data_IF_615312368272
#
_entry.id   IF_615312368272
#
_cell.length_a   1.000
_cell.length_b   1.000
_cell.length_c   1.000
_cell.angle_alpha   90.00
_cell.angle_beta   90.00
_cell.angle_gamma   90.00
#
_symmetry.space_group_name_H-M   'P 1'
#
loop_
_entity.id
_entity.type
_entity.pdbx_description
1 polymer ?
#
# COMPACT_ATOMS: atom_id res chain seq x y z
N UNK A 1 9.73 -7.82 15.09
CA UNK A 1 10.08 -7.19 13.88
C UNK A 1 9.30 -6.07 13.60
N UNK A 2 9.43 -4.97 13.11
CA UNK A 2 8.48 -3.84 12.48
C UNK A 2 8.00 -4.38 11.32
N UNK A 3 6.50 -4.13 10.89
CA UNK A 3 6.05 -4.74 9.85
C UNK A 3 5.67 -3.50 9.03
N UNK A 4 5.93 -3.82 7.79
CA UNK A 4 5.23 -2.54 6.48
C UNK A 4 4.12 -3.02 6.87
N UNK A 5 3.55 -1.21 6.91
CA UNK A 5 1.64 -1.00 6.97
C UNK A 5 1.11 -0.86 5.80
N UNK A 6 0.27 -1.76 4.91
CA UNK A 6 -0.41 -1.60 3.97
C UNK A 6 -1.94 -0.81 4.16
N UNK A 7 -1.97 0.14 3.45
CA UNK A 7 -3.38 0.72 4.14
C UNK A 7 -3.81 0.98 2.62
N UNK A 8 -5.31 0.29 2.91
CA UNK A 8 -6.47 0.19 1.68
C UNK A 8 -7.78 0.72 1.86
N UNK A 9 -8.48 0.80 0.94
CA UNK A 9 -9.73 0.72 0.72
C UNK A 9 -10.96 -0.47 1.13
N UNK A 10 -11.72 0.25 2.21
CA UNK A 10 -12.78 -1.71 2.41
C UNK A 10 -12.64 -1.79 0.22
N UNK A 11 -13.05 -3.38 0.43
CA UNK A 11 -13.95 -3.49 -0.60
C UNK A 11 -14.91 -3.53 -1.08
N UNK A 12 -15.69 -2.56 -0.66
CA UNK A 12 -17.51 -2.23 -0.70
C UNK A 12 -17.53 -1.02 0.08
N UNK A 13 -16.97 -0.02 0.21
CA UNK A 13 -17.33 1.06 0.48
C UNK A 13 -18.80 1.91 -0.42
N UNK A 14 -19.33 2.54 0.80
CA UNK A 14 -20.59 3.93 -0.50
C UNK A 14 -19.63 4.74 -0.43
N UNK A 15 -20.26 4.95 -1.67
CA UNK A 15 -19.93 6.44 -2.39
C UNK A 15 -20.72 6.83 -3.56
N UNK A 16 -20.95 7.90 -4.01
CA UNK A 16 -22.14 8.26 -5.24
C UNK A 16 -23.03 7.47 -4.74
N UNK A 17 -23.66 7.39 -4.38
CA UNK A 17 -24.74 6.62 -3.44
C UNK A 17 -25.16 5.02 -4.37
N UNK A 18 -23.99 4.86 -4.08
CA UNK A 18 -23.53 2.91 -4.75
C UNK A 18 -22.66 2.14 -4.14
N UNK A 19 -22.33 0.94 -3.79
CA UNK A 19 -21.28 0.37 -3.46
C UNK A 19 -20.28 0.35 -4.64
N UNK A 20 -18.65 0.62 -3.92
CA UNK A 20 -17.78 1.00 -5.02
C UNK A 20 -16.68 -0.30 -4.32
N UNK A 21 -15.67 -0.14 -5.11
CA UNK A 21 -14.47 -1.03 -4.68
C UNK A 21 -13.16 -0.20 -5.13
N UNK A 22 -12.31 -0.07 -4.90
CA UNK A 22 -10.93 0.54 -5.25
C UNK A 22 -10.05 -0.31 -6.14
N UNK A 23 -10.02 0.00 -7.66
CA UNK A 23 -9.30 -0.82 -8.87
C UNK A 23 -7.69 -1.26 -8.27
N UNK A 24 -7.22 -0.29 -7.83
CA UNK A 24 -5.75 -0.70 -6.92
C UNK A 24 -5.89 -1.21 -6.14
N UNK A 25 -6.82 -1.13 -5.17
CA UNK A 25 -6.95 -2.22 -4.34
C UNK A 25 -6.95 -3.31 -4.38
N UNK A 26 -7.82 -3.57 -5.19
CA UNK A 26 -8.23 -5.17 -5.85
C UNK A 26 -7.30 -6.06 -6.46
N UNK A 27 -6.39 -4.87 -7.19
CA UNK A 27 -5.25 -5.41 -8.31
C UNK A 27 -4.30 -5.72 -7.14
N UNK A 28 -3.95 -4.91 -5.55
CA UNK A 28 -2.75 -5.65 -4.82
C UNK A 28 -3.89 -6.79 -3.82
N UNK A 29 -5.03 -7.03 -3.74
CA UNK A 29 -5.63 -7.91 -3.34
C UNK A 29 -5.32 -9.50 -3.78
N UNK A 30 -5.29 -9.15 -5.36
CA UNK A 30 -5.26 -10.44 -6.43
C UNK A 30 -3.51 -10.69 -6.16
N UNK A 31 -2.72 -9.72 -6.42
CA UNK A 31 -1.74 -9.72 -5.76
C UNK A 31 -1.29 -10.71 -4.84
N UNK A 32 -1.80 -10.14 -3.65
CA UNK A 32 -1.23 -10.87 -2.40
C UNK A 32 -2.03 -12.26 -1.96
N UNK A 33 -3.30 -12.78 -3.03
CA UNK A 33 -3.65 -13.98 -3.32
C UNK A 33 -2.82 -14.88 -3.52
N UNK A 34 -1.85 -14.32 -4.54
CA UNK A 34 -1.20 -15.31 -5.36
C UNK A 34 0.16 -15.48 -4.25
N UNK A 35 0.44 -14.46 -3.39
CA UNK A 35 1.58 -14.38 -2.68
C UNK A 35 1.43 -14.38 -1.46
N UNK A 36 0.54 -15.46 -0.67
CA UNK A 36 0.03 -15.31 0.60
C UNK A 36 1.16 -15.08 2.26
N UNK A 37 2.44 -15.42 1.71
CA UNK A 37 3.50 -15.20 2.86
C UNK A 37 3.82 -13.53 2.86
N UNK A 38 3.68 -13.03 1.83
CA UNK A 38 4.11 -11.39 1.80
C UNK A 38 2.66 -10.69 2.69
N UNK A 39 1.20 -11.16 2.27
CA UNK A 39 0.38 -11.00 3.11
C UNK A 39 0.32 -11.13 4.50
N UNK A 40 1.02 -11.86 5.00
CA UNK A 40 1.13 -12.98 6.24
C UNK A 40 2.11 -11.87 7.48
N UNK A 41 3.38 -11.06 6.12
CA UNK A 41 3.92 -10.50 6.41
C UNK A 41 3.66 -8.96 6.86
N UNK A 42 2.73 -8.23 6.17
CA UNK A 42 2.32 -7.43 6.24
C UNK A 42 1.45 -6.92 7.90
N UNK A 43 1.05 -5.92 8.02
CA UNK A 43 0.11 -4.78 9.10
C UNK A 43 -0.88 -4.17 7.99
N UNK A 44 -1.68 -4.91 7.76
CA UNK A 44 -3.16 -4.46 6.62
C UNK A 44 -4.05 -3.91 7.47
N UNK A 45 -4.43 -2.50 7.14
CA UNK A 45 -5.47 -1.33 7.78
C UNK A 45 -6.32 -0.90 6.51
N UNK A 46 -7.23 -0.32 7.38
CA UNK A 46 -8.27 0.10 6.24
C UNK A 46 -8.57 1.44 6.58
N UNK A 47 -8.65 2.31 5.23
CA UNK A 47 -8.99 3.58 5.41
C UNK A 47 -10.51 4.25 4.55
N UNK A 48 -10.96 5.15 5.52
CA UNK A 48 -12.53 5.36 4.89
C UNK A 48 -11.82 6.14 3.39
N UNK A 49 -12.90 6.07 2.65
CA UNK A 49 -12.64 7.13 0.91
C UNK A 49 -12.82 7.84 1.37
N UNK A 50 -13.30 8.94 2.24
CA UNK A 50 -13.53 10.12 2.15
C UNK A 50 -11.68 10.68 3.02
N UNK A 51 -11.04 11.50 2.75
CA UNK A 51 -9.66 12.35 3.45
C UNK A 51 -10.50 13.43 4.41
N UNK A 52 -9.77 13.30 5.24
CA UNK A 52 -8.52 12.87 5.89
C UNK A 52 -8.50 11.18 6.33
N UNK A 53 -7.22 10.50 5.54
CA UNK A 53 -6.91 9.10 5.79
C UNK A 53 -6.30 8.92 6.94
N UNK A 54 -6.84 9.01 8.61
CA UNK A 54 -6.32 9.03 9.73
C UNK A 54 -4.28 8.53 10.22
N UNK A 55 -4.82 6.71 9.98
CA UNK A 55 -3.51 6.25 9.67
C UNK A 55 -2.98 6.31 9.03
N UNK A 56 -3.11 7.12 7.83
CA UNK A 56 -1.78 7.71 6.79
C UNK A 56 -1.38 9.00 7.39
N UNK A 57 -2.08 9.75 7.81
CA UNK A 57 -1.66 11.13 8.24
C UNK A 57 -1.31 11.46 9.32
N UNK A 58 -1.35 10.14 10.54
CA UNK A 58 -0.09 9.74 11.85
C UNK A 58 0.87 9.02 11.83
N UNK A 59 1.04 8.83 10.36
CA UNK A 59 2.39 8.10 10.22
C UNK A 59 3.37 9.18 8.85
N UNK A 60 2.73 9.63 7.76
CA UNK A 60 3.48 10.40 6.80
C UNK A 60 2.64 11.97 6.68
N UNK A 61 2.21 12.72 7.77
CA UNK A 61 2.14 13.94 8.33
C UNK A 61 0.79 14.38 7.64
N UNK A 62 0.30 15.63 7.20
CA UNK A 62 -0.54 16.12 6.99
C UNK A 62 -0.61 15.95 5.21
N UNK A 63 -1.99 15.49 4.44
CA UNK A 63 -1.71 15.27 3.37
C UNK A 63 -3.06 15.11 2.90
N UNK A 64 -3.22 14.65 1.24
CA UNK A 64 -3.88 13.73 0.39
C UNK A 64 -3.49 12.82 0.27
N UNK A 65 -3.11 11.45 1.05
CA UNK A 65 -3.21 10.47 0.89
C UNK A 65 -4.12 9.38 0.20
N UNK A 66 -3.05 8.42 -1.07
CA UNK A 66 -4.01 7.69 -1.72
C UNK A 66 -3.85 6.10 -1.14
N UNK A 67 -4.99 5.22 -1.51
CA UNK A 67 -5.28 3.83 -0.99
C UNK A 67 -5.58 2.96 -2.19
N UNK A 68 -4.17 2.20 -2.38
CA UNK A 68 -3.20 1.24 -1.80
C UNK A 68 -2.29 2.55 -1.48
N UNK A 69 -1.55 2.55 -0.17
CA UNK A 69 -0.46 2.89 0.09
C UNK A 69 0.42 2.15 1.46
N UNK A 70 1.76 1.79 0.94
CA UNK A 70 2.44 0.67 1.55
C UNK A 70 3.46 1.64 2.53
N UNK A 71 3.49 2.00 3.86
CA UNK A 71 4.28 2.55 4.61
C UNK A 71 5.30 1.50 4.93
N UNK A 72 6.76 1.82 4.84
CA UNK A 72 7.68 0.33 4.92
C UNK A 72 8.74 0.58 6.69
N UNK A 73 9.14 -0.07 7.01
CA UNK A 73 9.24 -0.25 8.36
C UNK A 73 10.87 0.14 8.06
N UNK A 74 11.06 0.76 9.90
CA UNK A 74 12.50 1.31 9.41
C UNK A 74 13.66 0.50 9.58
N UNK A 75 13.40 -0.54 9.22
CA UNK A 75 14.36 -1.93 8.97
C UNK A 75 14.06 -2.69 7.90
N UNK A 76 13.40 -2.09 6.86
CA UNK A 76 12.77 -2.70 6.07
C UNK A 76 14.05 -2.84 4.60
N UNK A 77 14.30 -4.07 3.93
CA UNK A 77 14.98 -3.61 2.77
C UNK A 77 14.98 -2.88 2.09
N UNK A 78 15.84 -2.86 0.74
CA UNK A 78 16.03 -2.13 -0.07
C UNK A 78 15.16 -0.64 -0.04
N UNK A 79 15.60 0.13 1.11
CA UNK A 79 15.03 1.39 1.50
C UNK A 79 15.89 2.66 0.34
N UNK A 80 16.85 1.76 -0.52
CA UNK A 80 17.30 2.51 -1.83
C UNK A 80 16.16 2.39 -2.53
N UNK A 81 14.95 1.87 -3.03
CA UNK A 81 13.96 1.71 -4.06
C UNK A 81 13.75 2.55 -4.79
N UNK A 82 14.01 3.22 -6.07
CA UNK A 82 13.67 4.65 -6.87
C UNK A 82 12.29 4.78 -6.47
N UNK A 83 11.59 4.12 -6.64
CA UNK A 83 10.14 4.94 -6.43
C UNK A 83 9.67 5.39 -4.87
N UNK A 84 10.34 4.51 -3.70
CA UNK A 84 10.65 4.96 -2.89
C UNK A 84 9.80 7.13 -2.72
N UNK A 85 9.17 7.41 -2.29
CA UNK A 85 8.74 8.49 -1.35
C UNK A 85 9.19 8.54 0.01
N UNK A 86 9.67 9.97 0.57
CA UNK A 86 9.58 9.82 1.61
C UNK A 86 8.56 11.32 2.40
N UNK A 87 8.23 11.13 3.47
CA UNK A 87 6.98 11.72 4.02
C UNK A 87 7.23 11.92 5.71
N UNK A 88 7.41 12.80 6.45
CA UNK A 88 7.58 13.10 7.57
C UNK A 88 8.14 11.61 7.94
N UNK A 89 9.74 11.57 7.30
CA UNK A 89 10.73 10.40 8.02
C UNK A 89 10.44 9.37 7.76
N UNK A 90 8.85 9.15 6.94
CA UNK A 90 8.97 7.84 6.32
C UNK A 90 8.86 6.97 5.55
N UNK A 91 9.31 5.77 4.81
CA UNK A 91 9.65 5.46 3.42
C UNK A 91 8.39 5.13 3.28
N UNK A 92 7.47 5.52 1.93
CA UNK A 92 6.54 4.97 1.29
C UNK A 92 6.51 4.47 -0.32
N UNK A 93 5.05 3.98 -0.38
CA UNK A 93 5.08 3.63 -2.12
C UNK A 93 3.64 3.46 -2.37
N UNK A 94 3.13 4.50 -2.97
CA UNK A 94 1.56 5.34 -3.06
C UNK A 94 0.57 4.62 -4.24
N UNK A 95 1.31 3.72 -4.92
CA UNK A 95 0.51 3.19 -5.86
C UNK A 95 0.81 1.07 -6.05
N UNK A 96 -0.36 1.00 -6.20
CA UNK A 96 -0.71 -0.70 -6.38
C UNK A 96 0.75 -1.30 -7.14
N UNK A 97 1.28 -0.66 -8.55
CA UNK A 97 2.27 -0.96 -9.32
C UNK A 97 3.52 -0.70 -8.40
N UNK A 98 3.50 0.14 -7.91
CA UNK A 98 4.98 0.56 -7.13
C UNK A 98 5.11 -0.32 -5.79
N UNK A 99 4.39 -0.72 -5.27
CA UNK A 99 4.57 -1.90 -4.28
C UNK A 99 4.80 -2.95 -4.97
N UNK A 100 3.72 -3.68 -6.16
CA UNK A 100 4.11 -5.13 -6.92
C UNK A 100 5.86 -5.09 -7.20
N UNK A 101 6.05 -4.17 -8.13
CA UNK A 101 7.35 -3.86 -7.94
C UNK A 101 8.70 -3.64 -7.52
N UNK A 102 8.26 -3.09 -6.11
CA UNK A 102 9.01 -3.26 -4.86
C UNK A 102 9.19 -4.71 -4.37
N UNK A 103 7.73 -5.61 -3.94
CA UNK A 103 7.81 -7.03 -3.73
C UNK A 103 8.69 -8.11 -5.05
N UNK A 104 8.64 -7.83 -6.17
CA UNK A 104 9.50 -8.29 -7.30
C UNK A 104 11.18 -7.87 -6.82
N UNK A 105 11.36 -6.38 -6.04
CA UNK A 105 12.89 -6.47 -5.77
C UNK A 105 13.37 -7.65 -4.65
N UNK A 106 12.20 -7.33 -3.86
CA UNK A 106 12.24 -7.86 -2.42
C UNK A 106 12.19 -9.69 -2.49
N UNK A 107 11.28 -9.58 -3.04
CA UNK A 107 11.11 -11.60 -2.88
C UNK A 107 11.29 -12.24 -4.06
N UNK A 108 11.35 -11.36 -5.54
CA UNK A 108 11.57 -12.46 -6.44
C UNK A 108 9.95 -12.40 -7.52
N UNK A 109 8.72 -11.81 -6.73
CA UNK A 109 7.37 -11.79 -7.89
C UNK A 109 7.72 -11.27 -8.77
N UNK A 110 7.18 -11.95 -9.67
CA UNK A 110 6.80 -10.84 -11.32
C UNK A 110 6.36 -9.77 -11.07
N UNK A 111 6.90 -8.88 -11.87
CA UNK A 111 6.58 -7.56 -12.46
C UNK A 111 5.51 -7.45 -12.87
N UNK A 112 4.46 -6.45 -12.56
CA UNK A 112 3.50 -6.43 -12.96
C UNK A 112 3.42 -6.21 -15.35
N UNK A 113 2.46 -6.15 -15.72
CA UNK A 113 2.95 -5.87 -16.97
C UNK A 113 2.32 -4.63 -16.93
N UNK A 114 3.04 -3.66 -17.94
CA UNK A 114 2.57 -2.03 -18.36
C UNK A 114 3.22 -1.17 -17.16
N UNK A 115 4.01 -1.91 -16.63
CA UNK A 115 5.31 -1.16 -15.68
C UNK A 115 6.50 -0.29 -16.42
#
# INVERSE_FOLDING_TARGET
MMRDILFLLPPGFLDNDRREFCPECAELWGFLSYYPAIREALDIRYEKIAHPREGLVALLGEGRWNCPTLVLAADAPHQDFPEIAVANGRAHLGSARAIARYYARRFGTPVPRGS
#
